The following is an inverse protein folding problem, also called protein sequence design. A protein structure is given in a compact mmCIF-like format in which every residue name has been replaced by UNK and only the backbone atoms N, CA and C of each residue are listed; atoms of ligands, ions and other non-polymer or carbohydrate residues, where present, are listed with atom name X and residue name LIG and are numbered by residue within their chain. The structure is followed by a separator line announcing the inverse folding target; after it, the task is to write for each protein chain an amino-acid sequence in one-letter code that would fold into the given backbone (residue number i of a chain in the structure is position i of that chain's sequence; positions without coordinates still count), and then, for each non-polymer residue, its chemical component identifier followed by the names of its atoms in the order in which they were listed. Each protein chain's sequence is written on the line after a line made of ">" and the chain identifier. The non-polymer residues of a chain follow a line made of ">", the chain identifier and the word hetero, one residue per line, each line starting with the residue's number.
data_IF_956638000647
#
_entry.id   IF_956638000647
#
_cell.length_a   1.000
_cell.length_b   1.000
_cell.length_c   1.000
_cell.angle_alpha   90.00
_cell.angle_beta   90.00
_cell.angle_gamma   90.00
#
_symmetry.space_group_name_H-M   'P 1'
#
loop_
_entity.id
_entity.type
_entity.pdbx_description
1 polymer ?
#
# COMPACT_ATOMS: atom_id res chain seq x y z
N UNK A 1 33.30 12.03 -92.87
CA UNK A 1 32.65 11.38 -92.32
C UNK A 1 32.80 10.63 -90.78
N UNK A 2 32.30 11.32 -89.99
CA UNK A 2 32.75 11.04 -88.54
C UNK A 2 31.43 10.13 -88.05
N UNK A 3 31.72 8.98 -87.25
CA UNK A 3 30.36 8.28 -86.42
C UNK A 3 30.17 8.70 -85.36
N UNK A 4 28.76 8.74 -85.26
CA UNK A 4 28.22 9.19 -83.97
C UNK A 4 27.96 7.77 -82.66
N UNK A 5 28.34 8.73 -81.73
CA UNK A 5 28.17 7.59 -80.22
C UNK A 5 26.61 7.07 -80.25
N UNK A 6 26.57 5.76 -79.68
CA UNK A 6 25.40 5.12 -79.33
C UNK A 6 25.36 5.07 -77.57
N UNK A 7 24.25 6.10 -76.95
CA UNK A 7 23.76 6.22 -76.17
C UNK A 7 22.98 5.06 -75.25
N UNK A 8 23.83 4.02 -74.09
CA UNK A 8 23.30 3.37 -73.86
C UNK A 8 22.57 3.94 -72.34
N UNK A 9 21.57 3.69 -72.63
CA UNK A 9 20.26 4.43 -71.09
C UNK A 9 20.25 2.43 -70.04
N UNK A 10 21.49 2.90 -69.14
CA UNK A 10 21.39 1.84 -68.14
C UNK A 10 19.73 1.99 -67.91
N UNK A 11 18.96 1.19 -67.41
CA UNK A 11 17.90 1.57 -66.42
C UNK A 11 17.99 0.61 -65.29
N UNK A 12 18.31 1.86 -64.56
CA UNK A 12 18.28 1.24 -62.38
C UNK A 12 16.92 0.84 -62.12
N UNK A 13 16.70 -0.49 -61.88
CA UNK A 13 15.19 -0.93 -61.33
C UNK A 13 15.73 -0.86 -59.57
N UNK A 14 14.91 0.18 -59.27
CA UNK A 14 15.07 0.53 -57.63
C UNK A 14 13.97 -0.44 -57.12
N UNK A 15 14.84 -1.96 -56.68
CA UNK A 15 13.69 -2.68 -55.90
C UNK A 15 13.17 -2.05 -53.96
N UNK A 16 11.89 -1.22 -54.40
CA UNK A 16 11.89 -0.94 -53.00
C UNK A 16 11.25 -2.20 -52.28
N UNK A 17 12.07 -2.99 -51.04
CA UNK A 17 12.01 -3.67 -50.16
C UNK A 17 10.88 -3.31 -49.60
N UNK A 18 9.86 -3.45 -49.04
CA UNK A 18 8.61 -3.09 -48.34
C UNK A 18 8.87 -3.68 -47.05
N UNK A 19 9.73 -3.42 -46.20
CA UNK A 19 9.40 -4.15 -44.42
C UNK A 19 8.46 -3.83 -43.85
N UNK A 20 7.46 -4.77 -43.91
CA UNK A 20 6.37 -4.70 -43.10
C UNK A 20 6.67 -4.77 -42.09
N UNK A 21 6.55 -3.76 -40.93
CA UNK A 21 6.71 -3.96 -39.34
C UNK A 21 5.11 -4.01 -39.20
N UNK A 22 5.28 -5.73 -38.80
CA UNK A 22 4.20 -6.17 -38.00
C UNK A 22 4.24 -5.59 -36.98
N UNK A 23 3.11 -4.42 -36.81
CA UNK A 23 2.43 -3.94 -35.18
C UNK A 23 2.64 -5.08 -34.58
N UNK A 24 3.43 -4.94 -33.45
CA UNK A 24 3.65 -5.87 -32.15
C UNK A 24 2.50 -5.82 -31.77
N UNK A 25 1.45 -7.03 -31.29
CA UNK A 25 0.17 -6.43 -30.68
C UNK A 25 0.75 -5.81 -29.19
N UNK A 26 -0.08 -4.99 -28.61
CA UNK A 26 0.25 -4.32 -27.14
C UNK A 26 0.18 -5.98 -26.31
N UNK A 27 1.79 -6.11 -25.33
CA UNK A 27 1.92 -7.17 -24.87
C UNK A 27 1.44 -6.86 -23.24
N UNK A 28 0.77 -7.61 -22.98
CA UNK A 28 0.03 -7.86 -21.64
C UNK A 28 0.94 -7.38 -20.96
N UNK A 29 0.41 -6.37 -19.78
CA UNK A 29 1.43 -5.22 -18.72
C UNK A 29 1.85 -6.73 -17.65
N UNK A 30 3.16 -6.94 -17.29
CA UNK A 30 3.44 -7.60 -16.16
C UNK A 30 3.46 -6.86 -14.92
N UNK A 31 2.07 -6.82 -14.35
CA UNK A 31 1.72 -6.38 -13.51
C UNK A 31 2.10 -6.94 -12.13
N UNK A 32 2.41 -6.27 -11.12
CA UNK A 32 3.27 -7.34 -9.77
C UNK A 32 2.97 -6.29 -8.51
N UNK A 33 2.45 -7.08 -7.56
CA UNK A 33 2.55 -6.35 -6.28
C UNK A 33 2.76 -7.22 -4.91
N UNK A 34 3.32 -6.14 -4.19
CA UNK A 34 3.57 -6.03 -2.93
C UNK A 34 2.76 -6.00 -1.45
N UNK A 35 2.37 -7.43 -0.82
CA UNK A 35 1.24 -6.95 0.15
C UNK A 35 1.60 -6.30 1.26
N UNK A 36 1.28 -5.33 2.11
CA UNK A 36 1.75 -4.89 3.35
C UNK A 36 0.27 -4.74 4.08
N UNK A 37 0.55 -5.07 5.54
CA UNK A 37 -0.34 -4.75 6.64
C UNK A 37 0.06 -4.24 7.60
N UNK A 38 -0.82 -2.90 7.64
CA UNK A 38 -0.31 -1.93 8.66
C UNK A 38 -1.02 -2.24 10.22
N UNK A 39 -0.52 -1.55 10.94
CA UNK A 39 -1.33 -1.73 12.75
C UNK A 39 -1.60 -2.88 13.54
N UNK A 40 -0.18 -3.54 12.99
CA UNK A 40 -0.34 -4.81 13.89
C UNK A 40 -0.10 -4.30 15.50
N UNK A 41 -0.83 -5.00 16.37
CA UNK A 41 -1.52 -6.81 15.99
C UNK A 41 -2.73 -6.70 15.44
N UNK A 42 -3.23 -5.15 15.83
CA UNK A 42 -4.98 -5.22 14.82
C UNK A 42 -5.21 -3.75 15.28
N UNK A 43 -5.31 -3.34 13.99
CA UNK A 43 -6.38 -1.83 13.63
C UNK A 43 -7.25 -1.73 14.75
N UNK A 44 -7.93 -2.66 15.05
CA UNK A 44 -9.05 -2.23 16.51
C UNK A 44 -8.60 -3.11 17.93
N UNK A 45 -7.44 -3.39 17.95
CA UNK A 45 -6.68 -3.45 19.35
C UNK A 45 -7.13 -3.05 20.40
N UNK A 46 -7.85 -1.87 20.44
CA UNK A 46 -8.38 -0.87 21.85
C UNK A 46 -9.85 -2.06 22.06
N UNK A 47 -10.49 -2.47 21.14
CA UNK A 47 -11.37 -2.93 21.03
C UNK A 47 -11.83 -4.50 20.88
N UNK A 48 -10.40 -4.57 21.04
CA UNK A 48 -10.62 -6.35 20.74
C UNK A 48 -9.87 -6.83 22.24
N UNK A 49 -10.88 -8.07 22.25
CA UNK A 49 -9.61 -8.83 23.36
C UNK A 49 -8.29 -9.73 22.56
N UNK A 50 -7.29 -9.69 23.67
CA UNK A 50 -5.93 -10.53 23.31
C UNK A 50 -6.61 -11.64 22.40
N UNK A 51 -7.56 -12.82 22.73
CA UNK A 51 -7.57 -13.95 21.85
C UNK A 51 -8.45 -13.75 20.94
N UNK A 52 -9.23 -12.56 20.37
CA UNK A 52 -9.67 -12.49 19.21
C UNK A 52 -8.73 -12.03 18.35
N UNK A 53 -7.48 -11.29 18.63
CA UNK A 53 -6.84 -10.46 18.12
C UNK A 53 -5.59 -11.98 17.60
N UNK A 54 -5.38 -12.88 18.20
CA UNK A 54 -5.10 -14.34 17.91
C UNK A 54 -5.18 -14.77 17.26
N UNK A 55 -6.76 -15.01 17.16
CA UNK A 55 -7.53 -15.81 16.22
C UNK A 55 -7.28 -15.45 15.68
N UNK A 56 -7.71 -13.61 15.26
CA UNK A 56 -7.87 -12.93 13.24
C UNK A 56 -6.62 -13.14 12.70
N UNK A 57 -5.41 -13.53 13.81
CA UNK A 57 -4.09 -13.19 13.22
C UNK A 57 -3.64 -14.27 12.64
N UNK A 58 -3.87 -15.78 13.30
CA UNK A 58 -4.22 -16.91 13.05
C UNK A 58 -4.72 -17.67 11.23
N UNK A 59 -5.81 -16.85 11.54
CA UNK A 59 -6.62 -17.22 10.26
C UNK A 59 -5.72 -16.53 9.36
N UNK A 60 -6.14 -14.91 8.99
CA UNK A 60 -5.15 -13.80 7.91
C UNK A 60 -3.86 -14.64 8.06
N UNK A 61 -2.65 -14.93 8.38
CA UNK A 61 -1.44 -15.59 8.06
C UNK A 61 -1.60 -16.78 7.78
N UNK A 62 -2.68 -17.87 8.06
CA UNK A 62 -2.97 -19.18 7.42
C UNK A 62 -3.39 -19.07 6.02
N UNK A 63 -4.06 -17.81 5.46
CA UNK A 63 -4.50 -17.71 4.26
C UNK A 63 -3.72 -17.41 3.24
N UNK A 64 -2.75 -16.53 3.48
CA UNK A 64 -0.93 -16.14 3.67
C UNK A 64 -0.78 -17.35 2.72
N UNK A 65 -0.02 -17.54 3.84
CA UNK A 65 1.05 -18.74 4.09
C UNK A 65 0.33 -19.67 2.77
N UNK A 66 -0.66 -20.27 2.83
CA UNK A 66 -1.48 -21.13 1.96
C UNK A 66 -1.38 -20.90 0.55
N UNK A 67 -1.60 -19.59 0.82
CA UNK A 67 -1.21 -18.72 -1.08
C UNK A 67 -0.09 -18.50 -1.28
N UNK A 68 0.86 -18.56 -0.64
CA UNK A 68 1.82 -18.27 -0.76
C UNK A 68 3.01 -16.60 -1.02
N UNK A 69 1.55 -15.97 -0.18
CA UNK A 69 1.99 -14.84 -0.56
C UNK A 69 2.95 -13.40 0.50
N UNK A 70 4.00 -13.43 -0.14
CA UNK A 70 4.63 -12.50 0.95
C UNK A 70 4.52 -11.24 1.58
N UNK A 71 4.57 -10.79 2.74
CA UNK A 71 4.38 -10.18 3.22
C UNK A 71 4.35 -9.32 4.42
N UNK A 72 4.66 -7.93 4.36
CA UNK A 72 5.12 -7.34 5.65
C UNK A 72 4.20 -6.84 6.93
N UNK A 73 4.47 -6.62 7.85
CA UNK A 73 3.05 -6.34 9.11
C UNK A 73 3.64 -5.17 10.02
N UNK A 74 3.25 -3.84 9.29
CA UNK A 74 3.98 -2.89 10.64
C UNK A 74 3.40 -2.98 11.47
N UNK A 75 4.19 -2.46 12.62
CA UNK A 75 4.01 -3.06 13.97
C UNK A 75 3.82 -1.18 14.83
N UNK A 76 2.02 -1.09 15.39
CA UNK A 76 2.35 0.05 17.00
C UNK A 76 2.58 -0.75 17.89
N UNK A 77 3.77 -0.40 18.34
CA UNK A 77 3.94 -1.64 19.37
C UNK A 77 2.83 -0.64 21.40
N UNK A 78 2.42 0.40 21.20
CA UNK A 78 1.77 0.96 22.01
C UNK A 78 0.65 -0.12 22.43
N UNK A 79 -0.04 -1.00 20.80
CA UNK A 79 -1.53 -1.32 21.24
C UNK A 79 -1.08 -2.86 21.99
N UNK A 80 0.34 -3.09 22.07
CA UNK A 80 0.75 -4.45 23.21
C UNK A 80 0.35 -4.25 24.48
N UNK A 81 0.47 -3.11 24.89
CA UNK A 81 0.15 -2.51 26.35
C UNK A 81 -1.10 -2.71 26.63
N UNK A 82 -1.64 -3.74 26.96
CA UNK A 82 -3.28 -3.28 27.59
C UNK A 82 -2.66 -4.64 28.69
N UNK A 83 -3.33 -3.86 29.98
CA UNK A 83 -3.13 -4.89 31.64
C UNK A 83 -3.52 -6.13 31.05
N UNK A 84 -2.86 -6.92 31.45
CA UNK A 84 -3.52 -8.49 31.75
C UNK A 84 -3.54 -9.12 30.00
N UNK A 85 -2.99 -8.28 29.27
CA UNK A 85 -3.21 -9.03 28.01
C UNK A 85 -1.89 -8.69 27.20
N UNK A 86 -0.50 -8.28 27.40
CA UNK A 86 0.58 -8.02 27.04
C UNK A 86 1.16 -9.25 26.54
N UNK A 87 1.36 -10.10 27.10
CA UNK A 87 2.39 -11.11 26.37
C UNK A 87 1.75 -12.01 25.86
N UNK A 88 -0.29 -12.09 25.31
CA UNK A 88 -0.79 -12.68 24.59
C UNK A 88 -0.92 -11.55 22.81
N UNK A 89 -0.65 -10.27 23.70
CA UNK A 89 -0.66 -9.76 22.24
C UNK A 89 0.56 -9.40 21.62
N UNK A 90 1.75 -9.88 22.35
CA UNK A 90 2.97 -10.08 21.62
C UNK A 90 3.32 -11.41 20.91
N UNK A 91 2.45 -12.55 21.22
CA UNK A 91 2.83 -13.57 21.09
C UNK A 91 1.46 -13.59 19.37
N UNK A 92 0.70 -12.60 19.39
CA UNK A 92 0.00 -12.36 18.02
C UNK A 92 1.35 -11.29 17.07
N UNK A 93 2.54 -10.79 17.02
CA UNK A 93 3.07 -10.46 16.69
C UNK A 93 4.89 -11.77 16.16
N UNK A 94 4.56 -12.52 17.26
CA UNK A 94 5.50 -13.59 17.11
C UNK A 94 5.05 -14.89 16.27
N UNK A 95 3.33 -15.10 15.96
CA UNK A 95 3.35 -15.51 14.88
C UNK A 95 3.45 -15.17 13.05
N UNK A 96 3.47 -13.91 12.98
CA UNK A 96 3.90 -13.71 11.84
C UNK A 96 4.92 -14.04 11.65
N UNK A 97 6.24 -13.79 12.38
CA UNK A 97 7.53 -14.31 12.42
C UNK A 97 7.61 -15.78 12.35
N UNK A 98 6.95 -16.75 13.22
CA UNK A 98 6.80 -18.01 12.70
C UNK A 98 5.92 -18.82 11.76
N UNK A 99 5.08 -17.93 10.96
CA UNK A 99 4.73 -17.97 9.58
C UNK A 99 5.55 -17.66 8.45
N UNK A 100 6.50 -16.97 8.52
CA UNK A 100 7.74 -17.07 7.80
C UNK A 100 7.20 -15.08 7.49
N UNK A 101 6.87 -14.45 8.04
CA UNK A 101 6.77 -12.95 7.44
C UNK A 101 7.59 -11.83 8.13
N UNK A 102 7.58 -10.98 7.85
CA UNK A 102 8.40 -9.69 8.17
C UNK A 102 7.59 -8.66 8.61
N UNK A 103 8.41 -7.99 9.69
CA UNK A 103 8.06 -6.54 10.60
C UNK A 103 8.51 -5.43 10.64
N UNK A 104 7.94 -4.87 9.98
CA UNK A 104 8.23 -3.32 10.19
C UNK A 104 7.83 -2.39 11.32
N UNK A 105 8.30 -0.92 11.37
CA UNK A 105 8.01 -0.28 12.02
C UNK A 105 6.77 0.75 11.75
N UNK A 106 5.95 0.90 12.55
CA UNK A 106 5.06 1.88 12.14
C UNK A 106 4.81 2.89 13.07
N UNK A 107 6.05 3.31 14.09
CA UNK A 107 5.96 4.04 15.13
C UNK A 107 5.47 3.15 16.19
N UNK A 108 5.52 3.99 17.48
CA UNK A 108 5.14 3.04 19.01
C UNK A 108 3.42 3.49 19.32
N UNK A 109 3.41 4.79 19.00
CA UNK A 109 1.48 5.28 19.12
C UNK A 109 0.94 5.80 17.82
N UNK A 110 1.45 5.13 16.20
CA UNK A 110 1.12 5.72 15.27
C UNK A 110 1.10 7.12 15.07
N UNK A 111 2.10 7.93 15.72
CA UNK A 111 2.18 9.32 15.60
C UNK A 111 2.80 9.66 14.38
N UNK A 112 1.26 10.62 13.91
CA UNK A 112 1.44 11.43 12.88
C UNK A 112 2.44 12.33 12.75
N UNK A 113 3.60 12.55 11.82
CA UNK A 113 4.75 13.71 11.77
C UNK A 113 4.37 15.30 11.55
N UNK A 114 2.97 15.34 10.79
CA UNK A 114 2.50 15.99 10.53
C UNK A 114 1.59 16.86 11.76
N UNK A 115 1.66 16.28 12.83
CA UNK A 115 0.66 16.77 13.87
C UNK A 115 1.60 16.65 15.24
N UNK A 116 2.65 15.56 15.49
CA UNK A 116 3.26 16.03 16.61
C UNK A 116 5.24 16.59 16.92
N UNK A 117 5.31 16.97 14.97
CA UNK A 117 6.81 17.49 14.52
C UNK A 117 7.88 16.73 14.88
N UNK A 118 8.51 16.81 13.97
CA UNK A 118 10.10 15.94 14.09
C UNK A 118 10.42 15.04 15.29
N UNK A 119 10.73 16.15 15.91
CA UNK A 119 11.53 15.12 17.66
C UNK A 119 10.21 14.44 18.51
N UNK A 120 9.17 14.63 18.28
CA UNK A 120 8.20 13.70 19.58
C UNK A 120 8.25 12.48 18.07
N UNK A 121 8.03 12.43 17.19
CA UNK A 121 8.14 11.33 15.80
C UNK A 121 8.77 10.79 16.35
N UNK A 122 10.05 11.11 15.91
CA UNK A 122 11.67 10.57 16.02
C UNK A 122 11.52 9.77 17.40
N UNK A 123 10.93 9.97 18.93
CA UNK A 123 11.30 9.53 19.84
C UNK A 123 10.48 8.38 19.61
N UNK A 124 9.02 8.96 19.52
CA UNK A 124 8.02 7.51 18.83
C UNK A 124 8.05 6.46 18.11
N UNK A 125 9.24 6.96 17.01
CA UNK A 125 9.97 6.13 15.85
C UNK A 125 10.68 4.73 16.68
N UNK A 126 11.59 5.54 17.98
CA UNK A 126 12.37 5.25 18.46
C UNK A 126 11.89 3.72 19.76
N UNK A 127 11.01 4.27 20.14
CA UNK A 127 9.94 3.45 21.40
C UNK A 127 9.44 2.14 20.59
N UNK A 128 9.22 2.47 19.20
CA UNK A 128 8.50 1.69 18.54
C UNK A 128 9.04 0.41 18.40
N UNK A 129 10.45 0.31 18.28
CA UNK A 129 11.34 -0.76 18.57
C UNK A 129 11.75 -1.92 19.24
N UNK A 130 11.26 -1.69 20.70
CA UNK A 130 11.24 -2.05 21.86
C UNK A 130 11.26 -3.61 21.26
N UNK A 131 10.65 -3.98 21.35
CA UNK A 131 9.51 -5.39 21.26
C UNK A 131 9.78 -6.16 19.95
N UNK A 132 9.72 -5.68 18.49
CA UNK A 132 10.48 -6.06 17.37
C UNK A 132 11.50 -6.49 17.64
N UNK A 133 12.64 -5.39 18.07
CA UNK A 133 14.00 -6.26 17.51
C UNK A 133 13.94 -6.66 18.65
N UNK A 134 13.11 -7.43 20.02
CA UNK A 134 13.29 -8.23 20.76
C UNK A 134 13.10 -9.97 20.05
N UNK A 135 11.86 -9.35 19.40
CA UNK A 135 11.62 -11.06 18.81
C UNK A 135 12.31 -10.95 16.97
N UNK A 136 12.94 -10.18 16.60
CA UNK A 136 13.62 -10.28 15.42
C UNK A 136 15.13 -11.06 16.17
N UNK A 137 15.89 -10.61 17.28
CA UNK A 137 17.07 -11.36 17.17
C UNK A 137 17.33 -12.77 17.30
N UNK A 138 16.33 -13.23 18.25
CA UNK A 138 16.57 -15.29 18.06
C UNK A 138 16.72 -15.44 16.37
N UNK A 139 16.02 -14.93 15.61
CA UNK A 139 16.11 -15.43 14.31
C UNK A 139 17.19 -14.90 13.18
N UNK A 140 17.76 -14.35 13.79
CA UNK A 140 19.12 -13.44 13.15
C UNK A 140 18.59 -12.52 12.05
N UNK A 141 16.62 -11.68 12.17
CA UNK A 141 16.64 -11.03 11.33
C UNK A 141 16.70 -9.25 11.71
N UNK A 142 16.63 -8.56 10.76
CA UNK A 142 17.06 -7.11 11.15
C UNK A 142 15.20 -6.52 10.80
N UNK A 143 15.13 -5.13 11.79
CA UNK A 143 14.16 -4.30 11.38
C UNK A 143 14.47 -3.33 10.18
N UNK A 144 14.17 -3.62 9.15
CA UNK A 144 14.36 -3.43 8.23
C UNK A 144 13.37 -2.04 7.07
N UNK A 145 12.21 -2.07 7.56
CA UNK A 145 10.76 -1.09 7.29
C UNK A 145 10.39 -0.71 7.71
N UNK A 146 10.01 0.75 7.66
CA UNK A 146 9.39 1.83 8.10
C UNK A 146 7.93 2.15 7.47
N UNK A 147 6.98 2.31 7.61
CA UNK A 147 5.61 2.91 7.18
C UNK A 147 5.67 3.97 7.84
N UNK A 148 5.89 4.80 7.25
CA UNK A 148 4.80 6.53 7.96
C UNK A 148 3.19 5.82 8.35
N UNK A 149 2.83 6.23 9.67
CA UNK A 149 1.58 6.47 10.02
C UNK A 149 0.89 7.74 9.22
N UNK A 150 -0.48 7.96 8.51
CA UNK A 150 -1.38 8.23 8.20
C UNK A 150 -0.89 8.40 6.89
N UNK A 151 0.30 8.08 6.10
CA UNK A 151 1.26 8.47 5.43
C UNK A 151 1.98 9.50 4.94
N UNK A 152 1.69 10.36 6.31
CA UNK A 152 2.16 11.95 7.05
C UNK A 152 3.79 11.88 6.46
N UNK A 153 4.31 12.30 5.66
CA UNK A 153 5.84 12.13 4.92
C UNK A 153 6.59 14.03 5.23
N UNK A 154 5.76 14.69 6.19
CA UNK A 154 6.18 16.19 6.49
C UNK A 154 5.21 17.46 5.98
N UNK A 155 4.94 18.41 6.30
CA UNK A 155 4.40 19.61 5.69
C UNK A 155 5.25 20.10 5.27
N UNK A 156 6.37 20.04 5.15
CA UNK A 156 7.54 21.16 4.71
C UNK A 156 8.70 20.20 3.99
N UNK A 157 9.50 20.49 3.14
CA UNK A 157 10.28 19.67 2.20
C UNK A 157 11.77 19.76 3.53
N UNK A 158 11.70 20.38 4.24
CA UNK A 158 12.66 20.21 5.62
C UNK A 158 12.36 19.12 6.68
N UNK A 159 11.10 19.52 7.23
CA UNK A 159 10.97 18.38 8.01
C UNK A 159 10.80 16.98 7.07
N UNK A 160 10.60 16.73 6.20
CA UNK A 160 10.41 15.66 5.70
C UNK A 160 11.82 14.96 5.14
N UNK A 161 12.76 15.84 4.61
CA UNK A 161 14.33 15.31 4.54
C UNK A 161 15.49 14.90 5.77
N UNK A 162 14.58 15.86 6.63
CA UNK A 162 15.24 15.95 8.20
C UNK A 162 14.16 13.93 8.81
N UNK A 163 13.48 13.69 8.26
CA UNK A 163 13.02 12.53 9.19
C UNK A 163 12.89 11.66 8.21
N UNK A 164 13.16 11.50 6.54
CA UNK A 164 13.86 10.74 5.81
C UNK A 164 15.51 10.26 6.27
N UNK A 165 16.42 11.28 6.42
CA UNK A 165 17.53 11.30 7.13
C UNK A 165 17.83 10.40 8.76
N UNK A 166 16.73 10.74 9.46
CA UNK A 166 16.97 10.35 10.32
C UNK A 166 16.46 8.44 10.37
N UNK A 167 15.57 8.27 9.40
CA UNK A 167 15.23 6.74 9.48
C UNK A 167 16.36 6.36 8.06
N UNK A 168 16.90 6.69 7.85
CA UNK A 168 18.05 6.02 6.76
C UNK A 168 19.21 5.83 8.12
N UNK A 169 19.39 6.87 8.57
CA UNK A 169 20.74 6.49 9.73
C UNK A 169 20.28 5.45 10.43
N UNK A 170 19.04 4.99 10.71
CA UNK A 170 18.83 4.06 11.73
C UNK A 170 18.48 2.56 10.67
N UNK A 171 18.86 2.76 9.76
CA UNK A 171 19.15 1.55 8.66
C UNK A 171 17.58 1.05 8.37
N UNK A 172 16.56 2.23 8.15
CA UNK A 172 15.17 1.48 7.61
C UNK A 172 15.40 1.91 5.74
N UNK A 173 14.45 1.28 5.82
CA UNK A 173 13.91 1.24 3.88
C UNK A 173 12.20 2.23 4.26
N UNK A 174 11.94 3.04 3.70
CA UNK A 174 10.85 3.82 3.73
C UNK A 174 9.99 2.82 3.26
N UNK A 175 8.75 2.20 3.69
CA UNK A 175 7.79 1.11 2.29
C UNK A 175 6.71 2.66 2.12
N UNK A 176 6.68 2.95 0.69
CA UNK A 176 5.44 3.52 0.16
C UNK A 176 4.66 2.98 0.05
N UNK A 177 3.06 3.37 -0.86
CA UNK A 177 2.29 2.74 -1.10
C UNK A 177 1.54 3.04 -2.73
N UNK A 178 1.55 2.26 -3.29
CA UNK A 178 0.32 2.47 -4.53
C UNK A 178 -0.66 1.91 -4.90
N UNK A 179 -1.68 0.88 -4.17
CA UNK A 179 -2.86 0.88 -3.75
C UNK A 179 -3.26 1.13 -2.62
N UNK A 180 -4.03 1.97 -2.15
CA UNK A 180 -4.98 1.99 -1.04
C UNK A 180 -6.60 1.83 -1.01
N UNK A 181 -7.26 1.09 -0.52
CA UNK A 181 -8.91 0.83 -0.79
C UNK A 181 -9.24 1.41 0.39
N UNK A 182 -8.59 2.17 1.42
CA UNK A 182 -9.33 2.46 2.78
C UNK A 182 -9.94 1.48 3.30
N UNK A 183 -9.53 0.16 3.03
CA UNK A 183 -10.18 -0.88 3.56
C UNK A 183 -10.39 -0.44 5.24
N UNK A 184 -9.58 -0.33 6.18
CA UNK A 184 -9.86 0.43 7.48
C UNK A 184 -11.11 0.46 7.73
N UNK A 185 -11.95 1.94 7.03
CA UNK A 185 -13.45 1.60 7.10
C UNK A 185 -14.38 1.02 6.79
N UNK A 186 -14.11 0.34 5.79
CA UNK A 186 -14.81 -1.33 5.95
C UNK A 186 -15.00 -2.30 7.04
N UNK A 187 -13.49 -2.16 7.18
CA UNK A 187 -13.40 -3.10 8.27
C UNK A 187 -13.65 -2.72 9.75
N UNK A 188 -13.87 -1.51 10.09
CA UNK A 188 -14.61 -0.97 11.24
C UNK A 188 -16.35 -1.01 11.17
N UNK A 189 -16.85 -1.42 9.72
CA UNK A 189 -18.07 -1.07 10.04
C UNK A 189 -18.34 -2.60 10.13
N UNK A 190 -17.69 -3.53 8.99
CA UNK A 190 -16.95 -4.93 9.43
C UNK A 190 -17.81 -6.00 10.57
N UNK A 191 -16.57 -4.97 11.36
CA UNK A 191 -16.35 -5.48 13.47
C UNK A 191 -17.81 -5.35 13.88
N UNK A 192 -18.45 -3.94 13.49
CA UNK A 192 -20.09 -3.76 14.01
C UNK A 192 -20.94 -5.03 13.92
N UNK A 193 -20.93 -5.14 12.15
CA UNK A 193 -21.82 -6.38 12.11
C UNK A 193 -21.79 -7.66 12.54
N UNK A 194 -20.37 -7.80 12.73
CA UNK A 194 -19.95 -8.96 12.93
C UNK A 194 -20.22 -9.11 14.45
N UNK A 195 -20.11 -8.18 15.69
CA UNK A 195 -20.12 -8.40 17.06
C UNK A 195 -22.11 -8.57 16.96
N UNK A 196 -23.26 -7.76 16.45
CA UNK A 196 -24.33 -7.84 15.91
C UNK A 196 -24.56 -9.20 15.48
N UNK A 197 -24.20 -10.28 15.13
CA UNK A 197 -24.30 -11.06 14.22
C UNK A 197 -25.21 -10.91 12.91
N UNK A 198 -25.21 -9.43 12.46
CA UNK A 198 -25.92 -9.15 11.03
C UNK A 198 -25.05 -9.63 9.93
N UNK A 199 -25.24 -10.65 9.63
CA UNK A 199 -24.80 -11.79 8.79
C UNK A 199 -25.33 -11.07 7.15
N UNK A 200 -26.22 -10.01 6.60
CA UNK A 200 -26.76 -9.50 5.95
C UNK A 200 -25.85 -8.27 5.68
N UNK A 201 -25.62 -7.50 6.73
CA UNK A 201 -24.49 -6.76 6.25
C UNK A 201 -23.19 -6.89 6.28
N UNK A 202 -23.09 -7.91 6.63
CA UNK A 202 -21.52 -8.42 6.76
C UNK A 202 -21.07 -8.38 4.98
N UNK A 203 -22.29 -9.08 4.16
CA UNK A 203 -22.19 -10.27 3.06
C UNK A 203 -22.27 -8.25 2.02
N UNK A 204 -23.10 -7.62 2.41
CA UNK A 204 -23.00 -6.24 1.44
C UNK A 204 -21.59 -5.74 1.90
N UNK A 205 -21.38 -5.53 2.86
CA UNK A 205 -19.70 -4.77 3.06
C UNK A 205 -18.54 -5.37 2.25
N UNK A 206 -19.05 -7.11 2.11
CA UNK A 206 -17.89 -7.76 1.25
C UNK A 206 -17.71 -7.14 -0.05
N UNK A 207 -19.04 -7.33 -0.77
CA UNK A 207 -19.33 -7.03 -1.89
C UNK A 207 -19.09 -5.60 -2.57
N UNK A 208 -19.03 -4.62 -1.54
CA UNK A 208 -18.57 -3.28 -1.75
C UNK A 208 -17.34 -2.74 -1.54
N UNK A 209 -16.69 -3.84 -1.06
CA UNK A 209 -15.34 -3.92 -0.59
C UNK A 209 -14.54 -3.99 -1.73
N UNK A 210 -14.87 -5.01 -1.87
CA UNK A 210 -14.04 -5.86 -2.90
C UNK A 210 -14.02 -5.03 -4.46
N UNK A 211 -15.46 -4.90 -4.71
CA UNK A 211 -15.52 -4.03 -5.86
C UNK A 211 -15.36 -2.59 -6.28
N UNK A 212 -15.11 -1.83 -4.62
CA UNK A 212 -14.49 -0.23 -4.76
C UNK A 212 -13.09 -0.79 -4.87
N UNK A 213 -12.36 -1.53 -4.38
CA UNK A 213 -10.81 -2.16 -4.55
C UNK A 213 -10.39 -2.59 -5.91
N UNK A 214 -11.68 -3.10 -6.90
CA UNK A 214 -11.09 -3.26 -8.33
C UNK A 214 -11.27 -2.76 -9.16
N UNK A 215 -11.91 -1.34 -8.68
CA UNK A 215 -12.28 0.33 -9.68
C UNK A 215 -11.11 1.17 -9.02
N UNK A 216 -10.58 0.56 -7.69
CA UNK A 216 -9.37 1.49 -7.28
C UNK A 216 -7.88 1.13 -7.93
N UNK A 217 -7.73 -0.57 -7.78
CA UNK A 217 -6.73 -0.72 -8.98
C UNK A 217 -6.71 -0.64 -10.15
N UNK A 218 -7.87 -0.25 -10.79
CA UNK A 218 -8.14 0.10 -11.82
C UNK A 218 -8.06 1.57 -12.50
N UNK A 219 -8.23 2.28 -11.22
CA UNK A 219 -7.66 3.77 -11.61
C UNK A 219 -6.09 3.66 -11.15
N UNK A 220 -5.57 3.26 -10.35
CA UNK A 220 -4.29 3.24 -10.12
C UNK A 220 -3.48 2.47 -10.98
N UNK A 221 -3.83 2.01 -11.97
CA UNK A 221 -3.19 1.53 -13.34
C UNK A 221 -3.10 2.39 -13.81
N UNK A 222 -3.91 2.89 -14.20
CA UNK A 222 -4.51 4.07 -15.47
C UNK A 222 -3.88 5.46 -14.70
N UNK A 223 -3.27 5.81 -13.54
CA UNK A 223 -2.81 6.74 -13.16
C UNK A 223 -1.20 6.69 -13.68
N UNK A 224 -0.93 5.29 -12.65
CA UNK A 224 0.24 5.37 -12.39
C UNK A 224 1.25 5.31 -14.18
N UNK A 225 0.56 4.85 -15.50
CA UNK A 225 0.63 5.09 -16.54
C UNK A 225 0.66 6.41 -17.20
N UNK A 226 -0.13 7.38 -16.60
CA UNK A 226 0.39 8.57 -17.60
C UNK A 226 1.03 9.47 -16.39
N UNK A 227 1.17 8.48 -15.27
CA UNK A 227 2.17 10.21 -14.17
C UNK A 227 3.61 8.98 -14.11
N UNK A 228 3.99 7.71 -14.79
CA UNK A 228 5.36 6.83 -14.48
C UNK A 228 5.58 6.62 -16.03
N UNK A 229 4.64 6.69 -16.67
CA UNK A 229 5.06 6.36 -17.89
C UNK A 229 4.79 4.78 -18.65
N UNK A 230 4.52 3.96 -17.42
CA UNK A 230 3.99 2.25 -17.24
C UNK A 230 3.39 2.11 -15.81
N UNK A 231 2.76 0.77 -15.80
CA UNK A 231 2.55 0.41 -14.82
C UNK A 231 3.75 0.17 -13.90
N UNK A 232 3.98 0.65 -12.54
CA UNK A 232 5.16 0.27 -11.91
C UNK A 232 4.82 -0.91 -11.04
N UNK A 233 6.06 -2.02 -10.64
CA UNK A 233 5.51 -2.52 -9.09
C UNK A 233 4.95 -1.84 -8.42
N UNK A 234 3.38 -2.18 -7.59
CA UNK A 234 2.48 -1.97 -6.48
C UNK A 234 3.03 -2.77 -5.30
N UNK A 235 2.68 -1.54 -4.31
CA UNK A 235 2.55 -1.88 -3.02
C UNK A 235 1.21 -1.32 -2.58
N UNK A 236 0.92 -2.37 -2.11
CA UNK A 236 -0.78 -2.45 -1.41
C UNK A 236 -0.65 -2.44 -0.15
N UNK A 237 -1.63 -1.36 0.52
CA UNK A 237 -1.65 -1.11 1.56
C UNK A 237 -3.19 -1.65 2.24
N UNK A 238 -3.02 -2.29 3.49
CA UNK A 238 -4.48 -3.05 4.07
C UNK A 238 -3.91 -2.91 5.59
N UNK A 239 -4.56 -3.37 6.46
CA UNK A 239 -4.55 -3.20 7.88
C UNK A 239 -5.23 -4.35 8.69
N UNK A 240 -4.51 -4.60 9.65
CA UNK A 240 -4.84 -5.91 10.26
C UNK A 240 -6.33 -5.98 10.99
N UNK A 241 -6.88 -6.71 10.21
CA UNK A 241 -8.89 -6.97 11.16
C UNK A 241 -9.37 -7.81 10.65
N UNK A 242 -10.56 -7.88 10.87
CA UNK A 242 -11.13 -9.50 11.32
C UNK A 242 -11.62 -9.36 9.42
N UNK A 243 -12.23 -8.42 8.75
CA UNK A 243 -12.42 -7.91 7.57
C UNK A 243 -11.48 -8.53 6.47
N UNK A 244 -10.64 -8.35 6.84
CA UNK A 244 -8.98 -9.01 6.28
C UNK A 244 -8.60 -10.72 6.46
N UNK A 245 -9.10 -10.62 7.96
CA UNK A 245 -8.99 -12.58 7.97
C UNK A 245 -9.78 -13.29 7.50
N UNK A 246 -10.79 -12.53 7.47
CA UNK A 246 -12.12 -13.39 6.68
C UNK A 246 -12.12 -13.67 4.89
N UNK A 247 -11.77 -12.41 4.50
CA UNK A 247 -11.98 -12.29 3.06
C UNK A 247 -10.58 -11.62 2.02
N UNK A 248 -9.40 -11.70 2.70
CA UNK A 248 -8.20 -11.30 2.47
C UNK A 248 -8.28 -12.06 0.92
N UNK A 249 -8.64 -13.53 0.87
CA UNK A 249 -8.48 -14.44 -0.32
C UNK A 249 -9.36 -13.91 -1.30
N UNK A 250 -10.40 -13.25 -0.75
CA UNK A 250 -11.54 -13.07 -2.01
C UNK A 250 -10.38 -11.35 -2.68
N UNK A 251 -9.91 -10.66 -1.61
CA UNK A 251 -9.51 -9.58 -2.52
C UNK A 251 -7.89 -10.04 -3.61
N UNK A 252 -7.49 -10.97 -3.01
CA UNK A 252 -6.35 -11.51 -3.78
C UNK A 252 -6.61 -12.10 -5.18
N UNK A 253 -7.68 -12.93 -4.79
CA UNK A 253 -8.53 -13.38 -6.08
C UNK A 253 -8.68 -12.30 -7.01
N UNK A 254 -8.91 -11.06 -6.89
CA UNK A 254 -9.54 -9.48 -7.37
C UNK A 254 -8.28 -8.96 -8.51
N UNK A 255 -7.11 -9.18 -7.44
CA UNK A 255 -5.14 -8.52 -8.19
C UNK A 255 -5.54 -10.40 -9.12
N UNK A 256 -5.69 -11.42 -9.02
CA UNK A 256 -5.20 -12.12 -9.92
C UNK A 256 -5.62 -12.25 -11.06
N UNK A 257 -7.48 -11.65 -11.39
CA UNK A 257 -7.87 -11.70 -12.31
C UNK A 257 -7.54 -10.35 -13.14
N UNK A 258 -6.91 -9.49 -12.36
CA UNK A 258 -6.66 -8.58 -12.58
C UNK A 258 -5.15 -8.24 -13.87
N UNK A 259 -4.14 -9.64 -13.21
CA UNK A 259 -3.19 -10.23 -13.88
C UNK A 259 -1.79 -9.82 -12.88
N UNK A 260 -2.27 -9.99 -11.54
CA UNK A 260 -1.04 -9.37 -10.81
C UNK A 260 -0.67 -10.78 -10.26
N UNK A 261 0.46 -10.38 -10.14
CA UNK A 261 1.54 -11.65 -9.27
C UNK A 261 2.16 -10.83 -8.29
N UNK A 262 2.05 -11.74 -7.21
CA UNK A 262 2.44 -11.29 -6.08
C UNK A 262 4.10 -11.66 -5.54
N UNK A 263 4.68 -10.38 -5.30
CA UNK A 263 5.96 -10.29 -4.87
C UNK A 263 6.77 -9.87 -3.92
N UNK A 264 7.57 -10.13 -3.05
CA UNK A 264 8.20 -9.76 -1.66
C UNK A 264 8.16 -8.05 -1.85
N UNK A 265 8.36 -7.44 -0.68
CA UNK A 265 8.27 -5.72 -0.82
C UNK A 265 9.79 -5.76 -1.27
N UNK A 266 10.32 -6.11 -0.60
CA UNK A 266 12.30 -5.73 -1.63
C UNK A 266 12.35 -5.79 -3.15
N UNK A 267 11.49 -6.51 -3.95
CA UNK A 267 11.15 -6.49 -5.13
C UNK A 267 10.66 -5.60 -5.83
N UNK A 268 9.26 -5.55 -4.70
CA UNK A 268 8.73 -3.88 -5.64
C UNK A 268 9.39 -2.80 -5.18
N UNK A 269 10.03 -2.64 -4.23
CA UNK A 269 10.70 -1.10 -3.90
C UNK A 269 12.52 -1.50 -4.88
N UNK A 270 12.57 -2.25 -5.69
CA UNK A 270 13.57 -2.38 -6.55
C UNK A 270 12.78 -1.37 -7.93
N UNK A 271 11.94 -1.22 -8.14
CA UNK A 271 11.14 -0.56 -9.33
C UNK A 271 11.81 1.23 -9.50
N UNK A 272 12.35 1.38 -10.91
CA UNK A 272 12.80 2.46 -11.11
C UNK A 272 11.63 3.39 -10.49
N UNK A 273 10.47 3.70 -10.31
CA UNK A 273 9.33 4.37 -9.81
C UNK A 273 9.91 5.07 -8.62
N UNK A 274 10.22 4.12 -7.46
CA UNK A 274 10.53 4.65 -6.51
C UNK A 274 11.78 5.53 -6.04
N UNK A 275 12.47 5.44 -6.94
CA UNK A 275 13.46 6.64 -7.26
C UNK A 275 13.20 8.05 -7.98
N UNK A 276 11.73 8.28 -8.46
CA UNK A 276 11.71 8.92 -9.00
C UNK A 276 11.43 10.42 -8.13
N UNK A 277 12.13 11.58 -8.29
CA UNK A 277 12.02 12.86 -7.86
C UNK A 277 10.72 12.97 -6.85
N UNK A 278 10.29 13.01 -5.64
CA UNK A 278 9.72 13.41 -5.37
C UNK A 278 9.46 14.64 -3.84
N UNK A 279 8.92 15.76 -3.96
CA UNK A 279 8.62 17.10 -3.59
C UNK A 279 7.35 17.32 -2.76
N UNK A 280 6.67 16.44 -2.88
CA UNK A 280 5.18 16.14 -1.96
C UNK A 280 5.50 16.87 -0.60
N UNK A 281 4.20 17.30 -0.10
CA UNK A 281 4.67 18.17 0.63
C UNK A 281 3.04 18.77 1.20
N UNK A 282 2.30 18.14 2.55
CA UNK A 282 1.00 18.33 2.31
C UNK A 282 0.78 18.27 3.81
N UNK A 283 -0.49 18.87 4.45
CA UNK A 283 -1.12 18.62 5.74
C UNK A 283 -1.28 17.14 5.74
N UNK A 284 -2.32 16.42 4.98
CA UNK A 284 -2.47 15.07 4.85
C UNK A 284 -1.93 13.90 3.90
N UNK A 285 -1.17 12.98 4.07
CA UNK A 285 -0.30 11.78 3.48
C UNK A 285 -1.44 11.46 2.65
N UNK A 286 -0.48 10.88 1.33
CA UNK A 286 -1.44 10.51 0.20
C UNK A 286 -0.45 8.81 -0.05
N UNK A 287 -1.00 8.28 -1.51
CA UNK A 287 -0.33 7.24 -2.20
C UNK A 287 0.93 7.97 -3.37
N UNK A 288 1.96 7.03 -3.23
CA UNK A 288 3.45 7.57 -3.82
C UNK A 288 2.95 7.96 -5.32
N UNK A 289 1.67 7.43 -6.11
CA UNK A 289 1.22 8.17 -7.18
C UNK A 289 0.97 9.38 -7.45
N UNK A 290 0.07 10.09 -6.62
CA UNK A 290 -0.30 11.15 -6.41
C UNK A 290 0.99 11.93 -5.88
N UNK A 291 1.84 11.52 -5.05
CA UNK A 291 2.88 11.98 -4.80
C UNK A 291 4.04 12.48 -6.03
N UNK A 292 4.11 11.63 -6.94
CA UNK A 292 4.89 11.75 -8.54
C UNK A 292 4.24 12.26 -9.28
N UNK A 293 2.45 12.37 -9.16
CA UNK A 293 1.90 13.68 -9.96
C UNK A 293 1.74 14.76 -9.77
N UNK A 294 1.58 14.87 -8.17
CA UNK A 294 1.83 16.32 -7.70
C UNK A 294 3.07 17.20 -7.93
N UNK A 295 4.39 16.37 -7.82
CA UNK A 295 5.91 16.86 -8.25
C UNK A 295 6.03 17.07 -9.81
N UNK A 296 5.15 16.25 -10.58
CA UNK A 296 5.33 16.96 -11.84
C UNK A 296 4.64 18.32 -12.12
N UNK A 297 3.89 18.45 -11.17
CA UNK A 297 2.61 19.75 -11.26
C UNK A 297 1.41 18.86 -12.18
N UNK A 298 1.61 17.68 -11.78
CA UNK A 298 -0.12 17.15 -12.25
C UNK A 298 -1.18 17.04 -11.32
N UNK A 299 -2.39 16.98 -11.27
CA UNK A 299 -3.45 16.68 -10.31
C UNK A 299 -4.12 15.26 -10.74
N UNK A 300 -4.29 14.70 -9.95
CA UNK A 300 -4.67 13.54 -9.85
C UNK A 300 -6.47 13.37 -10.02
N UNK A 301 -6.91 12.86 -11.31
CA UNK A 301 -8.39 13.44 -11.32
C UNK A 301 -9.38 12.12 -11.51
N UNK A 302 -10.35 11.56 -11.46
CA UNK A 302 -11.31 10.54 -11.66
C UNK A 302 -11.24 9.16 -10.95
N UNK A 303 -10.64 9.92 -9.46
CA UNK A 303 -10.54 8.30 -8.40
C UNK A 303 -11.96 8.30 -8.40
N UNK A 304 -12.15 6.62 -8.02
CA UNK A 304 -13.60 5.98 -7.72
C UNK A 304 -13.90 6.65 -6.09
N UNK A 305 -15.78 6.85 -6.40
CA UNK A 305 -16.16 7.85 -5.37
C UNK A 305 -16.34 6.47 -4.35
N UNK A 306 -15.85 6.56 -3.22
CA UNK A 306 -16.12 5.69 -1.83
C UNK A 306 -17.32 5.61 -1.12
N UNK A 307 -18.11 4.46 -1.22
CA UNK A 307 -19.41 4.49 -0.76
C UNK A 307 -20.09 5.38 0.43
N UNK A 308 -20.11 6.10 0.43
CA UNK A 308 -21.18 7.41 1.07
C UNK A 308 -21.20 6.77 2.79
N UNK A 309 -22.23 5.52 2.31
CA UNK A 309 -23.01 4.89 3.34
C UNK A 309 -22.01 4.53 4.53
N UNK A 310 -20.86 4.31 4.04
CA UNK A 310 -19.49 3.38 4.76
C UNK A 310 -19.04 4.98 5.89
N UNK A 311 -18.79 5.63 4.86
CA UNK A 311 -18.58 6.95 5.79
C UNK A 311 -19.43 7.67 6.88
N UNK A 312 -20.28 7.51 6.51
CA UNK A 312 -21.71 7.51 7.64
C UNK A 312 -21.73 7.13 8.71
N UNK A 313 -21.66 5.99 8.44
CA UNK A 313 -21.40 4.48 9.23
C UNK A 313 -20.50 4.36 10.44
N UNK A 314 -19.35 4.61 9.60
CA UNK A 314 -18.28 5.09 10.05
C UNK A 314 -17.99 6.44 11.42
N UNK A 315 -18.84 6.81 11.05
CA UNK A 315 -18.52 8.37 11.87
C UNK A 315 -19.87 8.06 12.64
N UNK A 316 -20.75 7.36 12.42
CA UNK A 316 -21.78 7.07 13.71
C UNK A 316 -21.42 5.79 14.57
N UNK A 317 -20.09 5.17 14.15
CA UNK A 317 -19.78 4.61 15.18
C UNK A 317 -18.53 5.00 16.07
N UNK A 318 -18.42 6.14 15.55
CA UNK A 318 -16.92 6.85 16.08
C UNK A 318 -15.10 5.95 15.94
N UNK A 319 -15.48 5.73 15.10
CA UNK A 319 -13.95 4.89 14.51
C UNK A 319 -13.12 5.69 14.03
N UNK A 320 -13.52 7.10 13.36
CA UNK A 320 -12.17 7.51 13.39
C UNK A 320 -12.06 9.02 14.53
N UNK A 321 -10.86 9.20 14.78
CA UNK A 321 -10.01 10.08 16.22
C UNK A 321 -9.72 11.41 15.66
N UNK A 322 -9.77 10.97 14.04
CA UNK A 322 -9.43 12.31 13.91
C UNK A 322 -10.56 12.83 12.76
N UNK A 323 -9.76 14.30 12.07
CA UNK A 323 -11.00 15.03 11.23
C UNK A 323 -10.39 13.90 9.81
N UNK A 324 -11.02 12.53 10.15
CA UNK A 324 -11.35 11.94 8.51
C UNK A 324 -11.73 12.44 7.76
N UNK A 325 -11.43 13.56 6.78
CA UNK A 325 -12.33 13.97 5.54
C UNK A 325 -12.49 12.95 4.69
N UNK A 326 -13.37 12.46 4.49
CA UNK A 326 -13.88 11.24 3.49
C UNK A 326 -12.67 11.28 2.50
N UNK A 327 -12.48 10.36 1.49
CA UNK A 327 -11.48 10.86 0.26
C UNK A 327 -12.94 11.68 -0.24
N UNK A 328 -12.79 12.55 -0.26
CA UNK A 328 -13.01 14.00 -0.86
C UNK A 328 -12.01 13.71 -1.87
N UNK A 329 -12.12 13.91 -3.56
CA UNK A 329 -11.31 14.23 -4.16
C UNK A 329 -10.56 15.99 -3.68
N UNK A 330 -8.87 15.37 -3.41
CA UNK A 330 -8.32 15.92 -2.47
C UNK A 330 -7.86 17.49 -3.20
N UNK A 331 -8.34 17.51 -4.28
CA UNK A 331 -8.36 18.44 -5.42
C UNK A 331 -9.54 18.85 -6.10
N UNK A 332 -11.08 18.85 -4.98
CA UNK A 332 -12.08 19.65 -5.43
C UNK A 332 -11.86 21.16 -4.46
N UNK A 333 -11.69 22.25 -5.18
CA UNK A 333 -11.39 23.59 -5.10
C UNK A 333 -13.17 24.30 -4.10
N UNK A 334 -11.90 24.44 -2.88
CA UNK A 334 -12.97 24.89 -1.78
C UNK A 334 -13.54 26.11 -1.76
#
# INVERSE_FOLDING_TARGET
>A
MKPLPILIAALCAACFLSTSVKAQAPQKPDRQVAVTIDDLPSGMADRLPAADITAMTAKLLGTLRDQKIPVVGFVNEKKLYKTGEVDERIKALQMWLDYGFELGNHTFSHASLNQVGLKAWEDDVIQGESVIRLLLAPRKMKLRYFRHPYLDTGRDLLTRREAEAFLVERGYRIAPITLDGWDWMFAGVYEDAKKRNDTALQQQIVKEYLAYHDAVFAYSEQLSAKVVGYEPKQILLLHASNLEADHIGELLEVLRKRGYRFIPLEDALGDQAYSLPDTYVGEEGTGWIDHWAITQGKIPQGAPAFPQWVIERTKQLHLSTGTVTAPTDPYSPQ
#
